data_IF_434204797549
#
_entry.id   IF_434204797549
#
_cell.length_a   1.000
_cell.length_b   1.000
_cell.length_c   1.000
_cell.angle_alpha   90.00
_cell.angle_beta   90.00
_cell.angle_gamma   90.00
#
_symmetry.space_group_name_H-M   'P 1'
#
loop_
_entity.id
_entity.type
_entity.pdbx_description
1 polymer ?
#
# COMPACT_ATOMS: atom_id res chain seq x y z
N UNK A 1 23.40 23.48 11.32
CA UNK A 1 21.65 23.35 11.34
C UNK A 1 21.31 21.77 11.32
N UNK A 2 21.09 20.88 12.51
CA UNK A 2 20.55 19.75 12.76
C UNK A 2 19.30 19.60 11.94
N UNK A 3 19.28 18.62 11.05
CA UNK A 3 17.84 18.29 10.75
C UNK A 3 17.60 17.08 11.61
N UNK A 4 16.64 17.15 12.53
CA UNK A 4 16.78 15.72 13.33
C UNK A 4 15.99 14.71 12.50
N UNK A 5 16.53 13.20 12.32
CA UNK A 5 15.64 12.90 11.67
C UNK A 5 14.37 12.58 12.82
N UNK A 6 12.97 12.50 12.14
CA UNK A 6 11.45 12.11 12.49
C UNK A 6 11.59 10.63 11.96
N UNK A 7 11.79 9.92 13.08
CA UNK A 7 11.36 8.46 13.19
C UNK A 7 9.97 8.71 13.25
N UNK A 8 9.09 8.21 12.23
CA UNK A 8 7.78 8.39 12.97
C UNK A 8 7.42 8.26 14.15
N UNK A 9 6.86 8.92 14.97
CA UNK A 9 6.68 8.49 16.36
C UNK A 9 5.78 7.31 16.27
N UNK A 10 5.55 6.69 17.68
CA UNK A 10 5.26 5.39 17.81
C UNK A 10 3.85 5.36 17.38
N UNK A 11 3.29 6.76 17.46
CA UNK A 11 1.86 7.26 17.31
C UNK A 11 1.65 7.82 16.04
N UNK A 12 2.25 7.80 15.33
CA UNK A 12 2.02 7.97 13.62
C UNK A 12 1.63 7.14 12.82
N UNK A 13 1.71 6.16 12.91
CA UNK A 13 0.82 4.45 12.71
C UNK A 13 1.01 3.70 13.57
N UNK A 14 -0.84 3.46 13.54
CA UNK A 14 -1.51 2.26 13.82
C UNK A 14 -1.98 1.49 13.57
N UNK A 15 -2.13 0.17 13.17
CA UNK A 15 -2.79 -1.21 12.70
C UNK A 15 -3.87 -1.37 13.49
N UNK A 16 -5.02 -1.70 12.27
CA UNK A 16 -6.34 -1.96 12.86
C UNK A 16 -6.63 -3.12 11.57
N UNK A 17 -6.52 -4.20 12.41
CA UNK A 17 -6.48 -5.66 11.89
C UNK A 17 -8.55 -5.58 12.02
N UNK A 18 -8.53 -6.31 10.79
CA UNK A 18 -10.39 -6.81 10.72
C UNK A 18 -10.67 -6.36 9.19
N UNK A 19 -12.25 -6.57 9.06
CA UNK A 19 -12.82 -6.41 8.16
C UNK A 19 -12.48 -5.03 7.41
N UNK A 20 -11.91 -4.81 6.39
CA UNK A 20 -11.79 -2.88 6.29
C UNK A 20 -13.16 -2.39 6.36
N UNK A 21 -14.42 -3.11 5.72
CA UNK A 21 -15.84 -2.00 6.01
C UNK A 21 -15.78 -2.15 8.04
N UNK A 22 -15.51 -2.88 8.89
CA UNK A 22 -15.64 -2.26 10.46
C UNK A 22 -14.71 -1.25 10.69
N UNK A 23 -13.07 -1.93 10.01
CA UNK A 23 -11.91 -0.77 10.73
C UNK A 23 -12.11 0.43 9.94
N UNK A 24 -12.10 0.88 9.11
CA UNK A 24 -12.18 2.40 8.38
C UNK A 24 -12.91 2.98 9.10
N UNK A 25 -14.09 2.85 9.52
CA UNK A 25 -14.68 3.94 10.38
C UNK A 25 -13.85 4.04 11.56
N UNK A 26 -13.58 3.13 12.32
CA UNK A 26 -12.84 3.03 13.54
C UNK A 26 -11.22 4.05 13.16
N UNK A 27 -10.83 4.11 12.02
CA UNK A 27 -9.66 4.46 11.95
C UNK A 27 -9.90 5.64 11.76
N UNK A 28 -10.80 6.47 10.96
CA UNK A 28 -11.17 7.84 10.42
C UNK A 28 -11.56 8.68 12.28
N UNK A 29 -12.55 7.61 12.49
CA UNK A 29 -13.21 8.41 14.05
C UNK A 29 -11.72 8.76 14.77
N UNK A 30 -10.48 8.22 15.06
CA UNK A 30 -9.45 8.24 16.13
C UNK A 30 -8.39 9.78 15.10
N UNK A 31 -8.81 9.76 14.03
CA UNK A 31 -8.11 11.27 13.41
C UNK A 31 -7.64 11.15 12.52
N UNK A 32 -7.47 9.48 12.25
CA UNK A 32 -6.58 8.71 10.88
C UNK A 32 -6.98 8.62 9.65
N UNK A 33 -5.87 8.88 8.65
CA UNK A 33 -6.11 8.40 7.18
C UNK A 33 -5.37 7.41 6.87
N UNK A 34 -6.44 6.34 5.84
CA UNK A 34 -5.28 4.86 5.63
C UNK A 34 -4.08 5.15 4.84
N UNK A 35 -3.13 4.88 5.27
CA UNK A 35 -1.89 4.60 4.41
C UNK A 35 -2.09 4.26 2.85
N UNK A 36 -1.24 5.01 2.38
CA UNK A 36 -0.86 4.86 0.79
C UNK A 36 0.06 3.82 0.38
N UNK A 37 -0.15 2.91 -0.65
CA UNK A 37 1.04 2.10 -1.23
C UNK A 37 2.32 2.78 -1.12
N UNK A 38 2.72 3.89 -1.49
CA UNK A 38 4.06 4.68 -1.84
C UNK A 38 3.94 4.85 0.03
N UNK A 39 3.22 5.46 0.84
CA UNK A 39 4.01 5.44 2.21
C UNK A 39 4.27 4.14 3.04
N UNK A 40 3.67 3.29 2.33
CA UNK A 40 3.95 1.57 3.04
C UNK A 40 5.53 1.72 2.67
N UNK A 41 6.13 1.51 1.12
CA UNK A 41 7.11 1.38 0.30
C UNK A 41 8.16 2.33 0.94
N UNK A 42 7.55 3.26 1.74
CA UNK A 42 8.70 4.45 1.75
C UNK A 42 8.98 4.17 3.15
N UNK A 43 7.98 3.60 4.15
CA UNK A 43 8.33 3.13 5.58
C UNK A 43 9.08 1.65 5.35
N UNK A 44 8.53 0.80 4.38
CA UNK A 44 9.62 -0.01 4.33
C UNK A 44 11.13 0.27 4.02
N UNK A 45 11.47 0.81 3.08
CA UNK A 45 12.37 0.82 2.58
C UNK A 45 13.49 1.93 3.58
N UNK A 46 12.75 2.58 4.51
CA UNK A 46 13.38 3.45 5.35
C UNK A 46 13.58 2.41 6.57
N UNK A 47 13.15 1.55 7.24
CA UNK A 47 13.25 0.20 8.00
C UNK A 47 14.77 -0.68 8.07
N UNK A 48 14.44 -1.00 6.48
CA UNK A 48 15.50 -1.77 5.81
C UNK A 48 16.53 -1.16 5.78
N UNK A 49 16.50 0.04 5.44
CA UNK A 49 18.06 1.27 5.50
C UNK A 49 19.11 0.82 6.80
N UNK A 50 17.69 1.41 7.84
CA UNK A 50 17.94 0.96 9.35
C UNK A 50 18.66 -0.35 9.52
N UNK A 51 18.24 -0.84 9.51
CA UNK A 51 18.01 -2.52 9.98
C UNK A 51 19.52 -3.20 9.34
N UNK A 52 20.09 -2.45 7.89
CA UNK A 52 20.98 -3.26 7.20
C UNK A 52 22.16 -2.35 7.88
N UNK A 53 21.82 -0.88 8.34
CA UNK A 53 23.36 0.05 9.23
C UNK A 53 23.66 -0.89 10.25
N UNK A 54 22.31 -0.90 11.22
CA UNK A 54 22.92 -1.79 12.26
C UNK A 54 23.41 -3.06 12.25
N UNK A 55 22.71 -3.67 11.24
CA UNK A 55 23.57 -5.13 11.30
C UNK A 55 25.09 -4.76 10.63
N UNK A 56 25.23 -4.00 10.09
CA UNK A 56 26.63 -4.00 9.71
C UNK A 56 27.77 -3.47 10.55
N UNK A 57 27.17 -2.57 11.85
CA UNK A 57 27.84 -1.30 12.41
C UNK A 57 27.07 -1.86 14.33
N UNK A 58 26.94 -2.84 14.54
CA UNK A 58 25.99 -3.35 15.80
C UNK A 58 26.98 -2.80 17.22
N UNK A 59 28.11 -2.34 16.83
CA UNK A 59 28.72 -2.07 17.91
C UNK A 59 28.29 -0.11 18.40
N UNK A 60 28.17 0.74 17.25
CA UNK A 60 27.47 1.71 16.97
C UNK A 60 25.97 2.15 17.79
N UNK A 61 25.33 0.85 17.61
CA UNK A 61 23.87 0.94 18.50
C UNK A 61 23.02 -0.12 19.42
N UNK A 62 23.09 0.53 20.75
CA UNK A 62 22.65 -0.15 22.29
C UNK A 62 21.98 -1.57 21.59
N UNK A 63 21.86 -2.34 22.34
CA UNK A 63 21.14 -3.57 22.11
C UNK A 63 19.57 -3.41 21.89
N UNK A 64 19.11 -2.68 22.90
CA UNK A 64 17.56 -2.77 23.18
C UNK A 64 17.04 -1.66 21.29
N UNK A 65 17.62 -1.09 21.15
CA UNK A 65 17.50 -0.54 19.88
C UNK A 65 17.82 -1.24 18.74
N UNK A 66 18.62 -2.06 18.98
CA UNK A 66 19.03 -3.30 17.67
C UNK A 66 17.50 -4.33 17.44
N UNK A 67 17.36 -4.62 18.20
CA UNK A 67 16.16 -5.68 18.52
C UNK A 67 15.04 -4.81 18.36
N UNK A 68 14.72 -3.47 18.67
CA UNK A 68 13.60 -2.86 18.30
C UNK A 68 13.16 -2.81 16.56
N UNK A 69 14.32 -2.38 16.11
CA UNK A 69 15.10 -2.26 14.30
C UNK A 69 14.55 -3.57 13.93
N UNK A 70 15.09 -4.90 14.91
CA UNK A 70 14.93 -6.03 13.88
C UNK A 70 13.20 -6.28 13.64
N UNK A 71 12.32 -6.45 15.56
CA UNK A 71 11.12 -6.25 15.10
C UNK A 71 10.18 -5.60 13.93
N UNK A 72 10.72 -4.48 14.13
CA UNK A 72 9.87 -3.26 12.89
C UNK A 72 10.20 -3.75 11.42
N UNK A 73 11.32 -4.56 11.20
CA UNK A 73 11.66 -4.76 9.87
C UNK A 73 11.34 -6.08 9.80
N UNK A 74 11.03 -6.66 10.83
CA UNK A 74 9.92 -7.93 10.32
C UNK A 74 8.33 -7.63 10.09
N UNK A 75 8.01 -6.38 11.37
CA UNK A 75 6.55 -6.18 11.08
C UNK A 75 5.76 -5.17 10.06
N UNK A 76 6.85 -4.81 9.22
CA UNK A 76 7.00 -3.60 8.08
C UNK A 76 7.37 -4.83 6.91
N UNK A 77 8.13 -4.96 6.54
CA UNK A 77 8.71 -5.62 5.61
C UNK A 77 8.44 -7.14 5.04
N UNK A 78 7.91 -7.91 5.91
CA UNK A 78 7.37 -9.65 6.06
C UNK A 78 6.02 -9.48 6.26
N UNK A 79 5.08 -8.52 6.44
CA UNK A 79 3.93 -8.44 6.58
C UNK A 79 3.16 -7.77 5.97
N UNK A 80 1.64 -8.24 5.12
CA UNK A 80 0.89 -7.21 4.01
C UNK A 80 0.06 -6.34 4.93
N UNK A 81 -0.31 -5.21 4.15
CA UNK A 81 -0.77 -3.87 4.49
C UNK A 81 -1.95 -3.87 3.58
N UNK A 82 -2.84 -3.42 3.82
CA UNK A 82 -4.41 -3.04 3.46
C UNK A 82 -3.94 -1.25 3.23
N UNK A 83 -4.08 -0.75 1.76
CA UNK A 83 -3.77 0.82 1.28
C UNK A 83 -4.83 1.73 0.78
N UNK A 84 -4.74 3.00 0.96
CA UNK A 84 -6.01 3.42 0.84
C UNK A 84 -6.09 4.10 -0.50
N UNK A 85 -5.11 3.70 -1.18
CA UNK A 85 -5.42 3.66 -2.60
C UNK A 85 -6.51 2.94 -3.32
N UNK A 86 -7.25 3.20 -4.40
CA UNK A 86 -8.51 2.26 -4.95
C UNK A 86 -7.96 1.93 -6.23
N UNK A 87 -8.65 0.46 -6.24
CA UNK A 87 -8.88 -0.37 -7.82
C UNK A 87 -10.31 -0.53 -7.89
N UNK A 88 -10.67 0.58 -8.94
CA UNK A 88 -11.67 0.26 -9.27
C UNK A 88 -12.00 0.05 -10.96
N UNK A 89 -13.17 -0.79 -10.95
CA UNK A 89 -13.16 -2.35 -11.85
C UNK A 89 -14.75 -1.67 -12.85
N UNK A 90 -14.38 -1.50 -14.21
CA UNK A 90 -15.64 -1.83 -15.27
C UNK A 90 -16.48 -2.53 -14.79
N UNK A 91 -17.83 -2.78 -15.57
CA UNK A 91 -18.81 -4.08 -15.19
C UNK A 91 -18.35 -4.86 -16.35
N UNK A 92 -18.48 -6.05 -16.24
CA UNK A 92 -18.48 -7.33 -17.08
C UNK A 92 -19.24 -7.25 -18.57
N UNK A 93 -19.94 -5.97 -18.73
CA UNK A 93 -21.02 -5.85 -19.57
C UNK A 93 -20.03 -4.67 -20.40
N UNK A 94 -19.02 -4.04 -20.26
CA UNK A 94 -18.52 -3.12 -21.10
C UNK A 94 -17.09 -3.62 -21.22
N UNK A 95 -16.68 -2.46 -21.48
CA UNK A 95 -14.94 -2.97 -22.17
C UNK A 95 -13.99 -3.09 -20.94
N UNK A 96 -13.10 -4.31 -20.97
CA UNK A 96 -12.44 -4.32 -19.24
C UNK A 96 -11.38 -3.15 -19.56
N UNK A 97 -11.72 -2.03 -18.84
CA UNK A 97 -11.17 -0.97 -18.14
C UNK A 97 -11.13 -1.23 -16.58
N UNK A 98 -9.85 -0.52 -16.40
CA UNK A 98 -9.90 -0.31 -14.14
C UNK A 98 -9.40 1.32 -14.18
N UNK A 99 -9.37 1.71 -13.47
CA UNK A 99 -8.87 2.64 -12.67
C UNK A 99 -7.79 2.30 -11.64
N UNK A 100 -6.55 2.87 -11.42
CA UNK A 100 -6.01 2.92 -10.08
C UNK A 100 -6.08 4.14 -9.46
N UNK A 101 -6.47 4.83 -8.18
CA UNK A 101 -6.93 6.00 -8.03
C UNK A 101 -6.18 6.45 -6.80
N UNK A 102 -5.14 7.20 -6.54
CA UNK A 102 -4.14 7.26 -5.51
C UNK A 102 -5.08 8.01 -4.70
N UNK A 103 -4.78 7.66 -3.06
CA UNK A 103 -5.43 8.41 -2.12
C UNK A 103 -5.44 9.96 -2.28
N UNK A 104 -6.68 10.72 -2.14
CA UNK A 104 -6.39 12.00 -1.67
C UNK A 104 -7.69 12.53 -0.58
N UNK A 105 -8.62 13.85 -0.76
CA UNK A 105 -9.36 13.85 -0.23
C UNK A 105 -10.88 13.46 -0.65
N UNK A 106 -10.74 13.30 -2.25
CA UNK A 106 -12.38 12.77 -2.55
C UNK A 106 -12.35 11.17 -2.27
N UNK A 107 -11.17 10.57 -2.25
CA UNK A 107 -11.04 9.28 -2.01
C UNK A 107 -11.33 9.14 -0.30
N UNK A 108 -10.82 9.83 0.47
CA UNK A 108 -11.29 9.71 1.74
C UNK A 108 -12.73 10.21 2.09
N UNK A 109 -12.93 11.20 1.59
CA UNK A 109 -14.87 11.49 1.79
C UNK A 109 -15.56 10.27 0.91
N UNK A 110 -15.31 9.94 0.37
CA UNK A 110 -15.42 8.29 -0.68
C UNK A 110 -15.63 7.32 0.13
N UNK A 111 -14.19 6.96 1.02
CA UNK A 111 -14.21 5.69 2.29
C UNK A 111 -15.37 5.95 3.10
N UNK A 112 -15.36 7.50 3.41
CA UNK A 112 -16.00 7.64 4.84
C UNK A 112 -17.54 7.28 4.55
N UNK A 113 -18.11 7.69 3.74
CA UNK A 113 -19.37 7.45 3.67
C UNK A 113 -19.67 6.22 3.43
N UNK A 114 -18.89 5.15 2.44
CA UNK A 114 -19.31 4.02 1.69
C UNK A 114 -18.61 2.88 1.96
N UNK A 115 -17.54 2.98 2.63
CA UNK A 115 -16.73 1.88 3.07
C UNK A 115 -17.27 1.99 4.84
N UNK A 116 -18.09 1.23 5.48
CA UNK A 116 -18.69 1.12 6.38
C UNK A 116 -19.35 -0.35 6.58
N UNK A 117 -19.57 -0.68 8.02
CA UNK A 117 -20.58 -1.91 8.25
C UNK A 117 -21.42 -2.49 7.03
N UNK A 118 -22.19 -1.23 6.54
CA UNK A 118 -23.51 -1.74 5.90
C UNK A 118 -23.16 -1.29 4.45
N UNK A 119 -21.96 -1.40 4.23
CA UNK A 119 -21.65 -1.32 2.75
C UNK A 119 -22.19 -2.50 2.15
N UNK A 120 -22.79 -2.72 0.98
CA UNK A 120 -23.30 -3.88 -0.04
C UNK A 120 -21.57 -4.42 -0.94
N UNK A 121 -21.50 -5.43 -0.26
CA UNK A 121 -19.98 -6.07 -0.57
C UNK A 121 -20.75 -6.92 -2.18
N UNK A 122 -20.03 -7.25 -2.96
CA UNK A 122 -20.16 -8.39 -3.83
C UNK A 122 -20.01 -9.86 -3.01
N UNK A 123 -20.19 -10.48 -3.88
CA UNK A 123 -19.49 -12.00 -3.40
C UNK A 123 -18.28 -12.41 -3.62
N UNK A 124 -17.52 -11.66 -4.18
CA UNK A 124 -16.34 -11.50 -4.35
C UNK A 124 -15.56 -10.20 -3.47
N UNK A 125 -16.57 -9.52 -2.62
CA UNK A 125 -15.71 -8.78 -1.43
C UNK A 125 -15.63 -7.54 -1.97
N UNK A 126 -15.99 -7.16 -3.08
CA UNK A 126 -16.03 -5.61 -3.38
C UNK A 126 -16.69 -4.79 -3.15
N UNK A 127 -16.72 -3.21 -2.71
CA UNK A 127 -17.60 -1.93 -2.90
C UNK A 127 -18.93 -2.42 -4.28
N UNK A 128 -19.66 -2.82 -4.48
CA UNK A 128 -21.14 -2.46 -5.39
C UNK A 128 -20.87 -0.91 -5.52
N UNK A 129 -20.47 -0.68 -6.65
CA UNK A 129 -21.00 0.60 -7.34
C UNK A 129 -21.93 0.98 -8.16
N UNK A 130 -23.20 0.23 -7.57
CA UNK A 130 -24.22 -0.02 -8.11
C UNK A 130 -25.41 1.94 -7.77
N UNK A 131 -26.20 1.64 -7.76
CA UNK A 131 -27.69 2.48 -8.19
C UNK A 131 -27.54 3.33 -7.32
N UNK A 132 -26.97 2.91 -5.88
CA UNK A 132 -26.89 4.22 -4.67
C UNK A 132 -25.06 4.83 -4.74
N UNK A 133 -24.63 4.61 -5.95
CA UNK A 133 -23.43 4.92 -6.25
C UNK A 133 -23.09 4.90 -7.29
N UNK A 134 -24.50 5.54 -8.34
CA UNK A 134 -24.27 5.75 -9.35
C UNK A 134 -23.30 6.87 -10.01
N UNK A 135 -22.41 6.75 -11.11
CA UNK A 135 -21.59 7.41 -11.27
C UNK A 135 -19.91 7.53 -10.67
N UNK A 136 -20.17 6.82 -9.51
CA UNK A 136 -19.11 6.66 -8.30
C UNK A 136 -17.51 6.47 -9.03
N UNK A 137 -17.70 5.50 -10.12
CA UNK A 137 -16.45 5.49 -11.21
C UNK A 137 -15.88 6.31 -11.76
N UNK A 138 -17.36 6.89 -12.56
CA UNK A 138 -16.57 8.15 -13.44
C UNK A 138 -16.15 9.44 -12.99
N UNK A 139 -17.00 9.36 -12.05
CA UNK A 139 -16.38 11.15 -10.74
C UNK A 139 -14.93 11.06 -10.65
N UNK A 140 -13.86 10.11 -10.30
CA UNK A 140 -12.42 9.82 -10.54
C UNK A 140 -11.75 10.11 -11.35
N UNK A 141 -11.09 11.62 -11.94
CA UNK A 141 -10.69 11.75 -12.78
C UNK A 141 -9.45 12.43 -12.28
N UNK A 142 -8.30 13.14 -13.01
CA UNK A 142 -7.30 13.96 -13.20
C UNK A 142 -5.77 13.41 -12.71
N UNK A 143 -5.16 13.88 -12.67
CA UNK A 143 -3.59 13.49 -12.00
C UNK A 143 -3.78 12.44 -11.28
N UNK A 144 -4.23 12.07 -10.33
CA UNK A 144 -4.46 10.93 -9.32
C UNK A 144 -5.03 9.89 -9.52
N UNK A 145 -5.20 9.52 -10.89
CA UNK A 145 -6.29 8.79 -11.23
C UNK A 145 -5.10 8.11 -12.92
N UNK A 146 -4.84 6.74 -13.04
CA UNK A 146 -4.41 5.88 -14.10
C UNK A 146 -5.56 5.10 -14.26
N UNK A 147 -5.68 5.39 -15.54
CA UNK A 147 -6.63 4.70 -16.48
C UNK A 147 -5.94 3.31 -17.47
N UNK A 148 -6.59 2.53 -17.39
CA UNK A 148 -5.62 1.11 -17.63
C UNK A 148 -6.93 0.51 -18.67
N UNK A 149 -6.15 -0.15 -19.94
CA UNK A 149 -6.86 -0.29 -20.71
C UNK A 149 -6.99 -1.74 -20.55
N UNK A 150 -7.67 -2.49 -21.37
CA UNK A 150 -7.42 -4.31 -21.15
C UNK A 150 -6.48 -4.41 -21.63
N UNK A 151 -5.52 -3.89 -22.75
CA UNK A 151 -4.09 -4.12 -23.38
C UNK A 151 -2.94 -4.04 -21.87
N UNK A 152 -3.35 -2.96 -21.15
CA UNK A 152 -2.62 -2.83 -20.22
C UNK A 152 -2.66 -3.79 -18.89
N UNK A 153 -4.21 -4.30 -18.27
CA UNK A 153 -3.92 -4.77 -17.64
C UNK A 153 -3.60 -6.46 -18.09
N UNK A 154 -3.65 -6.97 -19.32
CA UNK A 154 -3.51 -8.28 -20.03
C UNK A 154 -1.85 -8.20 -19.73
N UNK A 155 -1.63 -7.42 -20.03
CA UNK A 155 -0.07 -7.25 -20.18
C UNK A 155 1.23 -7.62 -18.72
N UNK A 156 0.24 -6.56 -17.85
CA UNK A 156 0.72 -6.54 -16.32
C UNK A 156 0.08 -7.12 -14.95
N UNK A 157 -0.75 -7.80 -14.98
CA UNK A 157 -1.79 -8.22 -14.08
C UNK A 157 -1.89 -9.35 -14.23
N UNK A 158 -2.03 -10.61 -13.50
CA UNK A 158 -2.04 -11.93 -13.11
C UNK A 158 -1.06 -12.71 -13.22
N UNK A 159 0.08 -12.12 -13.04
CA UNK A 159 1.46 -12.54 -12.85
C UNK A 159 2.50 -11.89 -11.82
N UNK A 160 3.48 -12.68 -11.41
CA UNK A 160 4.63 -12.15 -11.32
C UNK A 160 5.33 -11.52 -12.21
N UNK A 161 6.30 -10.43 -12.08
CA UNK A 161 7.08 -9.79 -12.42
C UNK A 161 8.78 -10.09 -12.41
N UNK A 162 9.28 -10.34 -13.57
CA UNK A 162 10.54 -9.85 -13.30
C UNK A 162 11.04 -8.35 -12.46
N UNK A 163 12.14 -8.02 -12.23
CA UNK A 163 12.90 -7.18 -11.77
C UNK A 163 12.24 -5.64 -12.74
N UNK A 164 12.71 -6.09 -13.87
CA UNK A 164 12.55 -4.68 -14.87
C UNK A 164 11.21 -4.50 -15.55
N UNK A 165 10.48 -5.97 -15.39
CA UNK A 165 8.75 -5.61 -15.75
C UNK A 165 8.28 -4.89 -14.53
N UNK A 166 8.59 -5.04 -13.13
CA UNK A 166 8.58 -4.48 -12.05
C UNK A 166 8.73 -2.64 -12.25
N UNK A 167 9.95 -2.59 -12.10
CA UNK A 167 10.51 -0.62 -12.62
C UNK A 167 9.86 -0.11 -13.78
N UNK A 168 9.41 -1.08 -15.22
CA UNK A 168 8.49 -0.93 -16.35
C UNK A 168 7.37 -0.64 -16.15
N UNK A 169 6.83 -1.15 -15.26
CA UNK A 169 5.14 -1.11 -14.70
C UNK A 169 4.51 0.08 -14.74
N UNK A 170 3.33 0.68 -15.83
CA UNK A 170 2.78 1.52 -15.47
C UNK A 170 2.08 2.12 -14.01
N UNK A 171 1.45 0.57 -13.64
CA UNK A 171 1.05 0.62 -11.72
C UNK A 171 2.16 1.04 -10.81
N UNK A 172 3.04 0.19 -10.75
CA UNK A 172 4.04 0.42 -10.12
C UNK A 172 4.86 1.91 -10.04
N UNK A 173 5.15 2.26 -11.23
CA UNK A 173 5.40 3.59 -11.08
C UNK A 173 4.68 4.81 -10.74
N UNK A 174 3.17 4.22 -11.12
CA UNK A 174 1.93 5.18 -10.77
C UNK A 174 1.90 5.69 -9.26
N UNK A 175 1.96 4.68 -8.25
CA UNK A 175 1.34 4.21 -7.22
C UNK A 175 3.10 4.52 -6.49
N UNK A 176 4.03 4.16 -6.74
CA UNK A 176 5.71 4.44 -6.08
C UNK A 176 6.36 5.44 -6.40
N UNK A 177 6.09 6.22 -7.48
CA UNK A 177 6.36 7.14 -7.78
C UNK A 177 7.61 7.08 -8.04
N UNK A 178 8.58 8.30 -7.10
CA UNK A 178 10.20 8.12 -7.68
C UNK A 178 10.81 6.88 -6.43
N UNK A 179 10.17 6.16 -5.92
CA UNK A 179 10.30 5.00 -5.08
C UNK A 179 10.08 4.12 -6.18
N UNK A 180 10.00 4.04 -7.16
CA UNK A 180 9.69 2.57 -7.64
C UNK A 180 10.95 1.83 -7.94
N UNK A 181 11.82 2.60 -8.40
CA UNK A 181 13.21 1.64 -8.75
C UNK A 181 13.68 1.52 -7.29
N UNK A 182 14.33 1.95 -6.15
CA UNK A 182 14.41 1.12 -5.29
C UNK A 182 13.92 0.02 -4.30
N UNK A 183 12.39 0.74 -4.47
CA UNK A 183 11.73 -0.53 -3.84
C UNK A 183 11.76 -1.95 -4.13
N UNK A 184 11.99 -1.96 -5.97
CA UNK A 184 12.37 -3.06 -6.33
C UNK A 184 13.42 -3.64 -6.57
N UNK A 185 14.56 -3.06 -6.32
CA UNK A 185 15.92 -3.16 -5.99
C UNK A 185 16.28 -4.26 -5.06
N UNK A 186 15.24 -3.73 -3.48
CA UNK A 186 15.22 -3.75 -2.20
C UNK A 186 14.22 -5.15 -2.30
N UNK A 187 12.50 -4.95 -3.26
CA UNK A 187 12.07 -6.62 -3.23
C UNK A 187 12.87 -8.00 -3.64
N UNK A 188 13.62 -7.19 -4.85
CA UNK A 188 14.27 -8.59 -5.24
C UNK A 188 15.73 -8.94 -4.63
N UNK A 189 16.38 -8.36 -4.31
CA UNK A 189 17.53 -8.51 -3.93
C UNK A 189 17.62 -9.11 -2.54
N UNK A 190 16.87 -8.67 -1.38
CA UNK A 190 16.17 -9.29 -0.29
C UNK A 190 15.12 -10.51 -0.55
N UNK A 191 14.55 -10.77 -1.61
CA UNK A 191 13.90 -11.96 -1.85
C UNK A 191 14.57 -12.95 -2.28
N UNK A 192 15.53 -12.69 -3.31
CA UNK A 192 16.24 -13.74 -4.02
C UNK A 192 16.66 -14.21 -2.84
N UNK A 193 17.54 -12.94 -1.71
CA UNK A 193 18.47 -13.59 -0.52
C UNK A 193 18.01 -14.67 0.61
N UNK A 194 16.62 -14.20 0.88
CA UNK A 194 15.63 -14.88 1.99
C UNK A 194 15.19 -16.14 1.06
N UNK A 195 14.45 -16.14 -0.02
CA UNK A 195 13.39 -16.69 -0.40
C UNK A 195 13.69 -17.52 -1.84
N UNK A 196 14.93 -16.96 -2.45
CA UNK A 196 15.46 -17.56 -3.60
C UNK A 196 14.36 -17.74 -4.48
N UNK A 197 13.81 -16.19 -5.14
CA UNK A 197 12.50 -15.93 -6.00
C UNK A 197 13.31 -14.90 -6.95
N UNK A 198 13.18 -15.33 -8.55
CA UNK A 198 13.81 -14.25 -9.38
C UNK A 198 12.28 -13.57 -10.00
N UNK A 199 10.64 -13.75 -9.47
CA UNK A 199 9.91 -13.13 -10.09
C UNK A 199 9.29 -12.63 -8.71
N UNK A 200 8.30 -11.08 -8.58
CA UNK A 200 7.77 -11.04 -7.83
C UNK A 200 7.32 -9.52 -7.96
N UNK A 201 6.75 -8.48 -6.89
CA UNK A 201 5.78 -7.59 -7.30
C UNK A 201 4.35 -7.66 -8.61
N UNK A 202 3.82 -8.83 -8.18
CA UNK A 202 2.76 -9.47 -9.21
C UNK A 202 1.23 -8.15 -9.26
N UNK A 203 0.75 -8.50 -9.92
CA UNK A 203 -0.46 -7.21 -9.67
C UNK A 203 -1.75 -8.21 -9.71
N UNK A 204 -2.62 -8.70 -8.85
CA UNK A 204 -3.53 -9.50 -9.08
C UNK A 204 -4.50 -8.57 -8.70
N UNK A 205 -5.46 -8.92 -9.70
CA UNK A 205 -7.04 -7.89 -9.83
C UNK A 205 -7.98 -9.23 -9.50
N UNK A 206 -9.74 -9.15 -9.23
CA UNK A 206 -10.51 -9.76 -9.68
C UNK A 206 -10.80 -9.64 -10.52
N UNK A 207 -11.41 -10.77 -11.37
CA UNK A 207 -12.35 -10.52 -12.73
C UNK A 207 -13.61 -9.77 -12.88
N UNK A 208 -13.93 -8.79 -13.72
CA UNK A 208 -14.80 -7.97 -13.30
C UNK A 208 -16.51 -8.57 -13.10
N UNK A 209 -16.94 -7.99 -12.16
CA UNK A 209 -18.38 -8.18 -12.15
C UNK A 209 -19.83 -7.43 -12.46
N UNK A 210 -20.55 -8.01 -12.95
CA UNK A 210 -21.78 -7.19 -13.43
C UNK A 210 -22.23 -5.96 -13.11
N UNK A 211 -21.78 -5.85 -12.26
CA UNK A 211 -22.28 -4.03 -11.31
C UNK A 211 -20.13 -3.54 -11.31
N UNK A 212 -20.01 -2.21 -11.36
CA UNK A 212 -19.05 -1.60 -11.17
C UNK A 212 -18.72 -1.26 -9.68
N UNK A 213 -17.08 -1.96 -9.37
CA UNK A 213 -16.69 -2.35 -8.31
C UNK A 213 -15.63 -1.29 -7.69
N UNK A 214 -14.99 -1.37 -6.60
CA UNK A 214 -14.55 -0.64 -6.11
C UNK A 214 -13.74 -1.44 -4.90
N UNK A 215 -12.29 -1.64 -4.86
CA UNK A 215 -11.84 -2.07 -3.91
C UNK A 215 -10.63 -1.64 -3.49
N UNK A 216 -9.76 -2.21 -1.92
CA UNK A 216 -9.04 -1.38 -1.90
C UNK A 216 -7.59 -2.44 -2.25
N UNK A 217 -6.62 -1.47 -2.17
CA UNK A 217 -5.35 -2.54 -2.52
C UNK A 217 -4.97 -2.95 -1.41
N UNK A 218 -4.15 -4.83 -1.37
CA UNK A 218 -3.27 -5.18 -0.17
C UNK A 218 -1.62 -5.26 -1.12
N UNK A 219 -0.87 -5.06 -0.47
CA UNK A 219 0.17 -5.16 -0.90
C UNK A 219 0.88 -6.41 0.48
N UNK A 220 1.40 -7.06 -0.04
CA UNK A 220 1.96 -8.25 0.79
C UNK A 220 3.39 -8.01 1.66
N UNK A 221 3.51 -8.76 2.13
CA UNK A 221 4.71 -8.93 2.65
C UNK A 221 6.31 -9.30 1.87
N UNK A 222 7.41 -9.22 1.92
CA UNK A 222 8.14 -9.77 1.36
C UNK A 222 8.33 -11.32 1.05
N UNK A 223 7.80 -12.35 1.89
CA UNK A 223 7.65 -13.64 1.60
C UNK A 223 6.41 -14.11 0.79
N UNK A 224 5.63 -13.22 0.10
CA UNK A 224 4.66 -13.79 -0.73
C UNK A 224 5.33 -12.72 -2.17
N UNK A 225 6.44 -12.34 -2.31
CA UNK A 225 6.56 -11.27 -3.20
C UNK A 225 6.27 -10.34 -3.12
N UNK A 226 5.97 -9.26 -2.16
CA UNK A 226 5.17 -8.13 -2.12
C UNK A 226 4.64 -7.27 -3.38
N UNK A 227 3.48 -8.75 -3.93
CA UNK A 227 2.61 -8.44 -4.66
C UNK A 227 1.49 -7.06 -4.23
N UNK A 228 1.09 -6.52 -5.10
CA UNK A 228 -0.57 -5.98 -4.96
C UNK A 228 -1.73 -6.32 -5.42
N UNK A 229 -2.78 -6.87 -4.39
CA UNK A 229 -3.45 -7.74 -4.46
C UNK A 229 -5.00 -6.35 -4.74
N UNK A 230 -5.66 -6.21 -6.12
CA UNK A 230 -7.17 -5.39 -5.91
C UNK A 230 -8.42 -6.31 -4.72
N UNK A 231 -8.26 -6.37 -3.71
CA UNK A 231 -9.14 -7.09 -3.22
C UNK A 231 -9.48 -6.10 -1.68
N UNK A 232 -10.74 -6.50 -1.69
CA UNK A 232 -11.02 -5.36 -0.18
C UNK A 232 -10.88 -7.23 0.83
N UNK A 233 -10.34 -7.35 1.47
CA UNK A 233 -9.93 -8.49 2.68
C UNK A 233 -11.24 -8.41 3.39
N UNK A 234 -12.05 -9.50 2.97
CA UNK A 234 -13.27 -9.58 3.71
C UNK A 234 -13.45 -10.47 4.85
N UNK A 235 -11.90 -10.79 5.44
CA UNK A 235 -11.84 -11.38 6.50
C UNK A 235 -10.85 -10.71 8.07
N UNK A 236 -9.73 -10.55 7.06
CA UNK A 236 -8.28 -10.89 7.47
C UNK A 236 -7.98 -9.18 6.75
N UNK A 237 -8.35 -8.22 7.02
CA UNK A 237 -7.46 -6.88 6.50
C UNK A 237 -6.56 -6.66 7.98
N UNK A 238 -6.06 -5.52 7.37
CA UNK A 238 -4.77 -5.16 7.86
C UNK A 238 -4.48 -3.60 7.72
N UNK A 239 -5.38 -2.66 7.89
CA UNK A 239 -5.38 -0.75 7.36
C UNK A 239 -4.84 -0.39 8.13
N UNK A 240 -3.62 0.48 7.76
CA UNK A 240 -2.74 1.53 8.60
C UNK A 240 -3.18 2.95 8.95
N UNK A 241 -3.62 3.36 10.01
CA UNK A 241 -3.89 4.29 9.98
C UNK A 241 -2.49 5.32 10.44
N UNK A 242 -2.30 6.75 9.50
CA UNK A 242 -1.36 7.86 8.80
C UNK A 242 -2.32 9.09 10.15
N UNK A 243 -1.97 9.25 11.22
CA UNK A 243 -2.05 10.66 11.24
C UNK A 243 -1.46 12.10 10.23
N UNK A 244 -2.37 12.84 10.46
CA UNK A 244 -2.43 14.05 9.56
C UNK A 244 -0.57 14.56 8.90
N UNK A 245 -0.50 15.23 10.52
CA UNK A 245 1.20 15.29 10.51
C UNK A 245 2.14 14.46 10.28
N UNK A 246 1.99 13.33 10.14
CA UNK A 246 3.08 12.01 10.08
C UNK A 246 3.05 12.29 8.42
N UNK A 247 1.99 12.54 7.22
CA UNK A 247 1.93 12.68 6.07
C UNK A 247 2.67 13.92 5.40
N UNK A 248 2.97 14.87 6.40
CA UNK A 248 3.64 16.25 6.04
C UNK A 248 4.89 16.59 6.22
N UNK A 249 5.07 15.62 7.64
CA UNK A 249 6.94 15.64 7.61
C UNK A 249 7.87 15.65 6.39
N UNK A 250 8.81 16.13 6.38
CA UNK A 250 9.94 16.06 5.30
C UNK A 250 10.61 14.73 5.24
N UNK A 251 10.91 14.49 4.08
CA UNK A 251 11.43 13.02 3.13
C UNK A 251 12.39 13.06 4.32
N UNK A 252 12.56 12.11 5.58
CA UNK A 252 13.95 11.92 6.78
C UNK A 252 15.31 11.59 5.63
N UNK A 253 16.43 11.92 6.23
CA UNK A 253 17.20 11.55 5.37
C UNK A 253 18.54 10.72 6.32
N UNK A 254 19.44 10.20 6.31
CA UNK A 254 19.48 8.83 7.39
C UNK A 254 20.99 9.23 8.14
N UNK A 255 21.67 10.70 7.90
CA UNK A 255 22.37 11.36 8.74
C UNK A 255 22.29 11.45 10.21
N UNK A 256 21.01 11.36 10.89
CA UNK A 256 20.50 12.09 11.92
C UNK A 256 19.93 11.10 13.16
N UNK A 257 20.60 9.66 13.10
CA UNK A 257 19.91 8.93 13.88
C UNK A 257 20.40 9.29 15.64
N UNK A 258 21.39 9.97 15.93
CA UNK A 258 22.10 9.92 17.21
C UNK A 258 21.45 10.35 18.34
N UNK A 259 19.80 11.62 18.17
CA UNK A 259 19.44 12.41 19.02
C UNK A 259 18.42 12.46 19.70
N UNK A 260 17.89 11.31 19.47
CA UNK A 260 16.52 10.84 19.65
C UNK A 260 16.26 9.35 20.43
N UNK A 261 16.68 8.84 20.83
CA UNK A 261 16.89 7.60 21.92
C UNK A 261 16.73 8.15 23.34
#
# INVERSE_FOLDING_TARGET
>A
MTETLDIPRRDSYVVFPGRNTEQMPLLIEKGRTPMTMYEFARQKLLIRKLYNDVSKNPDNYPEEFRQKVAEKNVQLWDRYADAGDLWLRQSANQERKGKVVLYNEQVLDFLKKNLNPRSRLTNQGALALDRELEGAYDSFTGDNVLELSKANIDRFFGKSNTRQEAKDSPFWRFVLRDLTNDYADAVFTDGKQKFNYDSAMGIYVADPENVQTMRLWCVNGLGDGSDAWGRLVYYFGRLVGVVPEARNAPKATPQTLEQRV
#
